data_IF_282584048254
#
_entry.id   IF_282584048254
#
_cell.length_a   1.000
_cell.length_b   1.000
_cell.length_c   1.000
_cell.angle_alpha   90.00
_cell.angle_beta   90.00
_cell.angle_gamma   90.00
#
_symmetry.space_group_name_H-M   'P 1'
#
loop_
_entity.id
_entity.type
_entity.pdbx_description
1 polymer ?
#
# COMPACT_ATOMS: atom_id res chain seq x y z
N UNK A 1 44.95 27.44 -7.78
CA UNK A 1 43.53 27.36 -7.79
C UNK A 1 43.23 27.13 -8.97
N UNK A 2 42.06 26.07 -9.11
CA UNK A 2 41.71 25.43 -10.49
C UNK A 2 40.02 25.67 -10.10
N UNK A 3 39.56 26.67 -9.68
CA UNK A 3 37.98 25.77 -9.71
C UNK A 3 37.45 26.59 -10.70
N UNK A 4 37.58 27.42 -11.42
CA UNK A 4 36.88 27.70 -12.39
C UNK A 4 36.50 27.31 -13.62
N UNK A 5 37.08 26.26 -13.88
CA UNK A 5 37.09 25.53 -14.93
C UNK A 5 36.16 24.55 -15.42
N UNK A 6 36.00 24.32 -14.21
CA UNK A 6 34.64 22.84 -13.68
C UNK A 6 33.57 23.08 -14.28
N UNK A 7 32.89 24.87 -13.63
CA UNK A 7 31.45 25.32 -14.17
C UNK A 7 31.49 25.80 -15.76
N UNK A 8 32.25 25.83 -16.24
CA UNK A 8 32.11 26.18 -17.65
C UNK A 8 31.89 24.47 -18.20
N UNK A 9 32.54 23.77 -18.34
CA UNK A 9 32.55 22.77 -18.57
C UNK A 9 31.15 21.46 -18.14
N UNK A 10 30.57 21.73 -17.14
CA UNK A 10 29.21 21.72 -17.26
C UNK A 10 28.27 22.70 -17.46
N UNK A 11 28.36 23.63 -17.82
CA UNK A 11 27.48 24.68 -18.62
C UNK A 11 27.25 24.48 -20.02
N UNK A 12 28.85 23.77 -20.45
CA UNK A 12 28.73 23.32 -21.55
C UNK A 12 27.97 22.15 -22.11
N UNK A 13 28.21 20.89 -21.17
CA UNK A 13 27.77 19.72 -21.01
C UNK A 13 26.33 19.57 -21.42
N UNK A 14 25.49 20.75 -20.29
CA UNK A 14 24.03 21.21 -20.04
C UNK A 14 23.43 21.24 -21.76
N UNK A 15 24.15 22.23 -21.63
CA UNK A 15 23.64 23.36 -23.13
C UNK A 15 23.94 21.92 -24.33
N UNK A 16 25.12 21.13 -24.29
CA UNK A 16 25.06 19.96 -24.92
C UNK A 16 23.67 18.88 -25.07
N UNK A 17 23.38 18.82 -23.91
CA UNK A 17 22.41 17.93 -23.41
C UNK A 17 20.87 18.21 -24.39
N UNK A 18 20.76 19.36 -23.99
CA UNK A 18 19.36 20.57 -24.48
C UNK A 18 20.11 20.64 -25.78
N UNK A 19 20.74 20.85 -26.66
CA UNK A 19 20.54 21.00 -28.00
C UNK A 19 20.47 19.23 -28.62
N UNK A 20 21.30 18.31 -27.69
CA UNK A 20 20.41 16.58 -28.32
C UNK A 20 19.50 16.56 -27.91
N UNK A 21 18.52 16.68 -27.40
CA UNK A 21 17.29 16.35 -26.83
C UNK A 21 16.70 17.48 -27.27
N UNK A 22 16.69 18.58 -27.93
CA UNK A 22 15.61 19.04 -28.63
C UNK A 22 15.21 19.09 -30.03
N UNK A 23 16.08 18.46 -30.44
CA UNK A 23 16.35 17.89 -32.21
C UNK A 23 16.45 16.91 -32.07
N UNK A 24 15.75 15.81 -31.59
CA UNK A 24 15.87 14.61 -31.77
C UNK A 24 14.28 14.13 -32.06
N UNK A 25 13.95 13.99 -33.15
CA UNK A 25 12.68 13.71 -33.27
C UNK A 25 12.00 12.33 -33.31
N UNK A 26 13.36 11.05 -32.78
CA UNK A 26 12.86 9.94 -31.93
C UNK A 26 12.49 10.14 -30.68
N UNK A 27 13.04 11.30 -29.88
CA UNK A 27 12.44 11.11 -28.52
C UNK A 27 11.08 11.90 -27.96
N UNK A 28 10.08 12.34 -28.94
CA UNK A 28 8.95 12.62 -28.83
C UNK A 28 8.17 10.79 -29.48
N UNK A 29 8.75 10.20 -29.58
CA UNK A 29 8.19 9.15 -29.69
C UNK A 29 8.67 7.87 -28.64
N UNK A 30 8.78 8.43 -27.85
CA UNK A 30 9.48 7.55 -26.20
C UNK A 30 7.94 7.41 -26.02
N UNK A 31 7.24 6.49 -25.75
CA UNK A 31 5.84 6.06 -25.04
C UNK A 31 6.36 5.53 -23.54
N UNK A 32 6.49 5.68 -22.37
CA UNK A 32 6.59 5.18 -21.24
C UNK A 32 5.62 4.04 -21.84
N UNK A 33 6.41 2.84 -20.90
CA UNK A 33 5.78 1.49 -21.07
C UNK A 33 4.44 1.54 -20.00
N UNK A 34 3.29 0.81 -20.63
CA UNK A 34 2.00 1.22 -19.22
C UNK A 34 2.40 -0.08 -18.37
N UNK A 35 1.23 -0.14 -17.18
CA UNK A 35 2.10 -1.02 -16.19
C UNK A 35 1.16 -2.83 -16.78
N UNK A 36 2.07 -3.43 -17.19
CA UNK A 36 1.38 -4.63 -17.97
C UNK A 36 1.03 -5.70 -16.86
N UNK A 37 2.06 -5.90 -15.82
CA UNK A 37 1.57 -6.78 -14.63
C UNK A 37 1.82 -6.23 -13.05
N UNK A 38 0.62 -6.52 -12.50
CA UNK A 38 0.54 -6.39 -11.29
C UNK A 38 0.31 -7.58 -10.53
N UNK A 39 0.79 -7.92 -9.45
CA UNK A 39 1.32 -9.14 -8.84
C UNK A 39 0.62 -8.36 -7.27
N UNK A 40 -0.12 -9.21 -6.82
CA UNK A 40 -0.94 -8.96 -5.05
C UNK A 40 -0.50 -10.68 -4.27
N UNK A 41 0.14 -10.37 -3.43
CA UNK A 41 0.59 -11.20 -2.66
C UNK A 41 0.51 -11.20 -1.00
N UNK A 42 0.36 -12.46 -0.24
CA UNK A 42 0.29 -12.08 1.34
C UNK A 42 -0.97 -12.38 2.09
N UNK A 43 -2.08 -12.59 1.31
CA UNK A 43 -3.26 -12.91 2.03
C UNK A 43 -3.63 -14.58 1.09
N UNK A 44 -5.01 -14.54 1.48
CA UNK A 44 -5.17 -15.42 0.62
C UNK A 44 -5.84 -15.57 -0.84
N UNK A 45 -6.11 -16.57 -1.46
CA UNK A 45 -6.43 -16.46 -2.86
C UNK A 45 -7.18 -15.92 -3.39
N UNK A 46 -8.41 -16.11 -2.71
CA UNK A 46 -9.84 -14.97 -3.13
C UNK A 46 -9.46 -13.41 -2.38
N UNK A 47 -9.05 -13.24 -1.88
CA UNK A 47 -8.78 -11.91 -0.90
C UNK A 47 -7.52 -11.14 -1.76
N UNK A 48 -6.43 -11.76 -2.43
CA UNK A 48 -5.18 -11.59 -3.47
C UNK A 48 -6.41 -11.00 -4.45
N UNK A 49 -6.87 -11.47 -4.85
CA UNK A 49 -7.61 -11.55 -6.15
C UNK A 49 -8.60 -10.04 -5.95
N UNK A 50 -9.25 -10.12 -5.21
CA UNK A 50 -10.03 -9.20 -4.78
C UNK A 50 -9.50 -7.99 -4.83
N UNK A 51 -8.10 -7.56 -4.06
CA UNK A 51 -7.51 -6.41 -4.04
C UNK A 51 -6.94 -6.31 -5.18
N UNK A 52 -6.55 -7.81 -6.53
CA UNK A 52 -5.44 -7.25 -7.72
C UNK A 52 -6.90 -6.96 -8.58
N UNK A 53 -7.97 -7.18 -8.90
CA UNK A 53 -9.26 -6.52 -9.10
C UNK A 53 -9.40 -5.00 -9.32
N UNK A 54 -9.56 -4.79 -7.64
CA UNK A 54 -9.48 -3.05 -7.47
C UNK A 54 -7.93 -2.73 -7.71
N UNK A 55 -7.13 -2.78 -8.19
CA UNK A 55 -5.91 -2.47 -8.91
C UNK A 55 -6.04 -2.52 -10.31
N UNK A 56 -6.67 -2.97 -10.99
CA UNK A 56 -6.68 -3.38 -12.37
C UNK A 56 -5.74 -2.00 -12.72
N UNK A 57 -7.27 -1.41 -12.68
CA UNK A 57 -7.55 0.05 -13.25
C UNK A 57 -6.04 0.77 -13.80
N UNK A 58 -5.23 0.28 -12.82
CA UNK A 58 -3.64 1.22 -12.71
C UNK A 58 -2.97 0.70 -13.65
N UNK A 59 -3.54 -0.97 -14.54
CA UNK A 59 -2.57 -1.05 -15.68
C UNK A 59 -2.62 -0.12 -16.94
N UNK A 60 -3.41 0.71 -17.09
CA UNK A 60 -3.61 1.78 -17.97
C UNK A 60 -2.77 2.99 -17.68
N UNK A 61 -1.97 2.90 -17.18
CA UNK A 61 -1.24 4.32 -15.99
C UNK A 61 0.47 3.65 -16.57
N UNK A 62 1.39 4.38 -16.44
CA UNK A 62 2.69 4.73 -16.63
C UNK A 62 3.40 4.18 -15.22
N UNK A 63 4.21 3.49 -14.99
CA UNK A 63 4.63 2.81 -13.64
C UNK A 63 5.65 4.36 -13.09
N UNK A 64 6.58 5.19 -13.67
CA UNK A 64 6.88 6.15 -13.41
C UNK A 64 6.33 7.47 -12.93
N UNK A 65 4.64 7.52 -13.67
CA UNK A 65 3.82 8.43 -12.71
C UNK A 65 2.84 7.60 -12.03
N UNK A 66 2.67 6.68 -11.51
CA UNK A 66 2.13 6.00 -10.71
C UNK A 66 1.99 6.82 -9.45
N UNK A 67 0.77 7.58 -8.72
CA UNK A 67 0.68 8.00 -7.70
C UNK A 67 0.88 6.91 -6.39
N UNK A 68 1.71 7.20 -5.44
CA UNK A 68 1.37 6.32 -4.44
C UNK A 68 0.72 6.27 -3.55
N UNK A 69 -0.43 7.54 -3.57
CA UNK A 69 -1.31 7.98 -2.98
C UNK A 69 -2.66 7.28 -3.09
N UNK A 70 -2.54 7.28 -4.51
CA UNK A 70 -3.92 6.36 -4.87
C UNK A 70 -3.93 5.11 -4.64
N UNK A 71 -2.51 4.09 -5.07
CA UNK A 71 -2.38 3.07 -4.36
C UNK A 71 -2.49 2.92 -2.99
N UNK A 72 -2.53 3.84 -2.33
CA UNK A 72 -2.43 3.69 -0.58
C UNK A 72 -3.92 3.83 -0.13
N UNK A 73 -4.58 4.77 -0.96
CA UNK A 73 -6.36 4.60 -0.66
C UNK A 73 -6.83 3.47 -1.26
N UNK A 74 -6.73 2.77 -2.28
CA UNK A 74 -7.19 1.41 -2.35
C UNK A 74 -7.11 0.62 -1.39
N UNK A 75 -6.04 0.19 -1.08
CA UNK A 75 -5.30 -0.53 -0.25
C UNK A 75 -5.90 -0.56 1.40
N UNK A 76 -5.97 0.79 1.50
CA UNK A 76 -6.65 0.90 3.20
C UNK A 76 -8.05 0.88 3.24
N UNK A 77 -9.23 0.55 2.14
CA UNK A 77 -9.93 0.46 1.91
C UNK A 77 -10.62 -1.08 2.34
N UNK A 78 -9.74 -1.85 2.78
CA UNK A 78 -9.64 -3.08 2.83
C UNK A 78 -9.81 -3.29 4.76
N UNK A 79 -10.44 -3.35 5.33
CA UNK A 79 -9.92 -3.20 7.11
C UNK A 79 -9.49 -4.40 7.42
N UNK A 80 -9.20 -5.40 6.46
CA UNK A 80 -8.83 -6.89 7.31
C UNK A 80 -7.13 -6.72 6.60
N UNK A 81 -6.75 -5.74 6.26
CA UNK A 81 -5.29 -5.54 5.92
C UNK A 81 -4.59 -4.17 6.88
N UNK A 82 -3.95 -4.76 7.69
CA UNK A 82 -2.57 -4.60 8.77
C UNK A 82 -1.56 -3.75 8.03
N UNK A 83 -0.70 -4.40 7.15
CA UNK A 83 0.23 -3.71 6.60
C UNK A 83 0.58 -4.05 5.03
N UNK A 84 1.39 -3.12 4.18
CA UNK A 84 1.75 -3.73 2.74
C UNK A 84 2.59 -2.89 2.24
N UNK A 85 3.39 -3.25 1.33
CA UNK A 85 4.72 -2.60 0.47
C UNK A 85 4.31 -2.97 -0.95
N UNK A 86 5.11 -1.80 -1.55
CA UNK A 86 4.59 -1.56 -2.92
C UNK A 86 5.78 -1.73 -3.64
N UNK A 87 6.43 -2.42 -4.75
CA UNK A 87 7.54 -2.48 -5.61
C UNK A 87 6.87 -2.15 -6.49
N UNK A 88 8.35 -1.63 -6.99
CA UNK A 88 8.01 -1.02 -8.57
C UNK A 88 8.96 -1.67 -9.10
N UNK A 89 8.35 -2.60 -10.48
CA UNK A 89 9.73 -4.00 -11.02
C UNK A 89 9.59 -3.02 -12.23
N UNK A 90 10.72 -1.74 -13.04
CA UNK A 90 10.77 -1.49 -14.03
C UNK A 90 11.25 -2.76 -14.67
N UNK A 91 10.52 -2.36 -16.19
CA UNK A 91 10.08 -1.23 -16.83
C UNK A 91 8.29 -1.20 -16.78
N UNK A 92 7.75 -2.15 -15.66
CA UNK A 92 6.28 -2.31 -16.46
C UNK A 92 5.84 -3.18 -15.51
N UNK A 93 6.19 -3.31 -14.50
CA UNK A 93 5.78 -4.68 -13.13
C UNK A 93 5.77 -3.70 -11.97
N UNK A 94 4.41 -3.98 -10.85
CA UNK A 94 3.87 -3.74 -9.67
C UNK A 94 3.80 -4.91 -8.71
N UNK A 95 4.45 -5.05 -7.96
CA UNK A 95 4.47 -5.98 -7.00
C UNK A 95 4.36 -5.39 -5.97
N UNK A 96 2.94 -6.22 -5.17
CA UNK A 96 2.18 -5.83 -3.69
C UNK A 96 2.06 -6.61 -2.27
N UNK A 97 2.60 -6.55 -1.96
CA UNK A 97 2.80 -7.89 -0.54
C UNK A 97 2.25 -6.95 0.32
N UNK A 98 1.13 -7.98 0.75
CA UNK A 98 -0.16 -7.30 1.91
C UNK A 98 0.35 -8.26 3.18
N UNK A 99 -0.08 -8.06 4.14
CA UNK A 99 0.03 -8.66 5.66
C UNK A 99 -1.45 -8.10 6.36
N UNK A 100 -1.94 -9.57 6.50
CA UNK A 100 -3.54 -9.84 6.68
C UNK A 100 -3.73 -9.09 8.76
N UNK A 101 -4.10 -8.77 9.03
CA UNK A 101 -4.25 -8.30 10.36
C UNK A 101 -5.02 -9.13 11.51
N UNK A 102 -4.22 -9.70 12.73
CA UNK A 102 -4.90 -10.00 13.61
C UNK A 102 -5.78 -10.06 14.48
N UNK A 103 -6.96 -10.93 14.17
CA UNK A 103 -8.27 -10.84 15.21
C UNK A 103 -7.94 -11.10 16.62
N UNK A 104 -8.40 -9.81 16.91
CA UNK A 104 -7.87 -9.74 18.76
C UNK A 104 -9.27 -9.86 19.75
N UNK A 105 -10.64 -9.65 19.20
CA UNK A 105 -11.57 -9.81 19.79
C UNK A 105 -13.00 -9.80 18.47
N UNK A 106 -13.99 -10.18 19.51
CA UNK A 106 -15.13 -10.15 18.97
C UNK A 106 -16.62 -9.18 19.69
N UNK A 107 -16.89 -8.55 18.64
CA UNK A 107 -18.21 -7.63 19.55
C UNK A 107 -19.52 -7.58 18.65
N UNK A 108 -20.51 -7.66 19.34
CA UNK A 108 -21.91 -7.24 19.06
C UNK A 108 -22.20 -5.54 18.75
N UNK A 109 -22.06 -4.92 17.57
CA UNK A 109 -22.26 -3.54 17.58
C UNK A 109 -23.58 -3.77 16.64
N UNK A 110 -24.65 -2.97 16.90
CA UNK A 110 -26.61 -3.15 15.67
C UNK A 110 -26.89 -4.16 15.74
N UNK A 111 -26.62 -4.83 15.86
CA UNK A 111 -27.22 -6.54 15.87
C UNK A 111 -26.04 -7.44 14.92
N UNK A 112 -25.01 -6.52 15.06
CA UNK A 112 -24.35 -7.78 13.51
C UNK A 112 -22.80 -7.47 14.74
N UNK A 113 -21.82 -8.88 14.12
CA UNK A 113 -20.68 -9.02 14.66
C UNK A 113 -19.76 -8.57 14.28
N UNK A 114 -18.76 -8.03 15.01
CA UNK A 114 -17.49 -7.66 13.84
C UNK A 114 -16.11 -8.02 14.78
N UNK A 115 -15.20 -7.97 14.00
CA UNK A 115 -13.92 -8.39 15.08
C UNK A 115 -13.04 -7.56 15.21
N UNK A 116 -12.46 -7.06 16.07
CA UNK A 116 -11.41 -6.09 16.17
C UNK A 116 -9.83 -6.45 15.84
N UNK A 117 -9.11 -6.10 14.76
CA UNK A 117 -7.95 -6.20 14.33
C UNK A 117 -6.92 -5.54 15.25
N UNK A 118 -5.73 -6.05 15.12
CA UNK A 118 -4.80 -5.36 15.51
C UNK A 118 -4.38 -4.04 14.77
N UNK A 119 -4.94 -3.85 13.72
CA UNK A 119 -4.70 -2.42 12.90
C UNK A 119 -6.12 -1.48 13.31
N UNK A 120 -6.58 -1.57 14.73
CA UNK A 120 -7.77 -1.19 15.39
C UNK A 120 -8.63 -0.88 14.41
N UNK A 121 -9.17 -1.56 13.46
CA UNK A 121 -10.15 -1.38 12.18
C UNK A 121 -11.37 -2.73 12.98
N UNK A 122 -12.89 -2.68 12.57
CA UNK A 122 -13.82 -3.45 12.41
C UNK A 122 -13.97 -4.02 11.59
N UNK A 123 -14.03 -5.18 11.43
CA UNK A 123 -14.29 -6.46 10.24
C UNK A 123 -15.19 -6.84 10.54
N UNK A 124 -16.09 -6.97 9.42
CA UNK A 124 -17.56 -7.77 9.57
C UNK A 124 -17.26 -9.24 9.70
N UNK A 125 -17.90 -9.89 10.80
CA UNK A 125 -17.94 -11.32 11.16
C UNK A 125 -18.93 -11.84 9.98
N UNK A 126 -18.44 -12.95 8.78
CA UNK A 126 -19.66 -13.65 8.70
C UNK A 126 -19.99 -14.76 9.49
N UNK A 127 -19.03 -15.08 10.22
CA UNK A 127 -19.17 -16.28 11.37
C UNK A 127 -18.41 -16.04 12.69
N UNK A 128 -19.49 -16.02 13.76
CA UNK A 128 -18.48 -16.51 14.78
C UNK A 128 -17.44 -17.39 15.54
N UNK A 129 -16.37 -16.71 15.42
CA UNK A 129 -14.85 -17.52 15.38
C UNK A 129 -15.31 -17.92 17.54
N UNK A 130 -15.30 -19.05 17.95
CA UNK A 130 -15.64 -19.46 19.34
C UNK A 130 -13.82 -19.37 19.96
N UNK A 131 -12.98 -19.11 19.61
CA UNK A 131 -11.31 -18.67 19.74
C UNK A 131 -10.97 -17.36 20.30
N UNK A 132 -12.06 -16.80 20.13
CA UNK A 132 -11.55 -15.38 20.34
C UNK A 132 -12.61 -14.91 21.66
N UNK A 133 -11.78 -13.83 22.68
CA UNK A 133 -12.80 -13.26 23.79
C UNK A 133 -14.00 -12.35 22.89
N UNK A 134 -15.04 -12.46 23.18
CA UNK A 134 -16.48 -11.06 23.06
C UNK A 134 -16.11 -10.58 24.19
N UNK A 135 -16.40 -9.10 23.49
CA UNK A 135 -16.48 -7.80 24.50
C UNK A 135 -17.99 -7.81 24.56
N UNK A 136 -18.78 -7.45 25.85
CA UNK A 136 -19.83 -6.63 25.95
C UNK A 136 -19.66 -5.17 26.27
N UNK A 137 -20.98 -4.45 26.14
CA UNK A 137 -21.24 -3.54 26.36
C UNK A 137 -20.58 -2.56 25.76
N UNK A 138 -20.69 -1.22 26.44
CA UNK A 138 -19.79 0.19 25.59
C UNK A 138 -18.98 -0.36 25.33
N UNK A 139 -18.45 0.06 23.89
CA UNK A 139 -16.90 -0.29 23.33
C UNK A 139 -16.14 0.65 22.94
N UNK A 140 -15.35 1.26 23.43
CA UNK A 140 -14.29 2.15 22.74
C UNK A 140 -13.17 1.38 22.63
N UNK A 141 -12.46 1.90 20.93
CA UNK A 141 -11.74 1.20 20.78
C UNK A 141 -10.14 1.70 21.16
N UNK A 142 -9.85 2.77 21.61
CA UNK A 142 -8.53 3.06 21.91
C UNK A 142 -8.14 2.85 23.53
N UNK A 143 -9.50 2.54 24.39
CA UNK A 143 -9.31 2.47 25.82
C UNK A 143 -9.25 0.31 25.46
N UNK A 144 -9.97 -0.07 24.93
CA UNK A 144 -9.63 -1.39 24.49
C UNK A 144 -8.03 -2.14 24.22
N UNK A 145 -7.08 -1.10 23.63
CA UNK A 145 -5.99 -1.40 22.93
C UNK A 145 -5.15 -0.47 24.17
N UNK A 146 -5.52 -0.15 25.19
CA UNK A 146 -4.78 0.79 26.65
C UNK A 146 -4.83 -0.87 27.44
N UNK A 147 -5.68 -1.13 27.96
CA UNK A 147 -6.06 -2.33 28.74
C UNK A 147 -5.47 -3.58 27.85
N UNK A 148 -5.58 -3.76 26.43
CA UNK A 148 -4.80 -4.76 26.22
C UNK A 148 -3.18 -4.48 26.55
N UNK A 149 -2.69 -3.62 26.41
CA UNK A 149 -0.95 -3.04 26.32
C UNK A 149 -0.65 -3.30 27.85
N UNK A 150 -1.70 -2.88 28.60
CA UNK A 150 -1.60 -3.05 30.10
C UNK A 150 -1.38 -4.17 30.69
N UNK A 151 -2.08 -5.37 29.74
CA UNK A 151 -2.33 -6.83 30.29
C UNK A 151 -1.08 -7.31 29.80
N UNK A 152 -0.57 -7.05 28.67
CA UNK A 152 0.17 -7.79 28.14
C UNK A 152 2.25 -7.03 28.76
N UNK A 153 1.90 -5.92 29.37
CA UNK A 153 3.13 -5.72 30.46
C UNK A 153 3.04 -6.04 31.53
N UNK A 154 1.61 -6.65 32.02
CA UNK A 154 1.83 -6.93 33.32
C UNK A 154 2.12 -8.52 33.44
N UNK A 155 1.99 -9.53 32.18
CA UNK A 155 2.62 -10.69 32.12
C UNK A 155 4.08 -11.24 32.40
N UNK A 156 4.90 -10.40 32.76
CA UNK A 156 6.48 -10.40 33.10
C UNK A 156 6.60 -11.00 34.59
#
# INVERSE_FOLDING_TARGET
MPKRKSKKIFQYLFLFLIIGTLNNKNLSIFEFPKINEISVSGLSKKENLEVLKSLEKFKKNNLFFLSKFELVKIIEKNDYIEKFSVSKKYPSSLNIHLQKTRLMALINKDAKFFYIGSNRKFIEASEQSKNLPFIYGEFDIDKFFEIKEDIDQSNF
#
